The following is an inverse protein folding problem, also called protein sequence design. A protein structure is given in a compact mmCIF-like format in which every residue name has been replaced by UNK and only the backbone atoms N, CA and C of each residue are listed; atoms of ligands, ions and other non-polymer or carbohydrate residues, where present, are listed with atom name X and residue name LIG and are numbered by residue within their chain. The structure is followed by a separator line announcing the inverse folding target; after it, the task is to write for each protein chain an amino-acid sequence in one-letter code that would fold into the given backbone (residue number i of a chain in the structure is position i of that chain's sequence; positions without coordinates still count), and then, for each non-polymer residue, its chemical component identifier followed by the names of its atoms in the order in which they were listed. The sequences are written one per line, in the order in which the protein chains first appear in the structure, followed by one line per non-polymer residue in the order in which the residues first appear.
data_IF_564039163831
#
_entry.id   IF_564039163831
#
_cell.length_a   1.000
_cell.length_b   1.000
_cell.length_c   1.000
_cell.angle_alpha   90.00
_cell.angle_beta   90.00
_cell.angle_gamma   90.00
#
_symmetry.space_group_name_H-M   'P 1'
#
loop_
_entity.id
_entity.type
_entity.pdbx_description
1 polymer ?
#
# COMPACT_ATOMS: atom_id res chain seq x y z
N UNK A 1 20.89 -0.81 -8.24
CA UNK A 1 20.29 0.47 -8.24
C UNK A 1 19.60 0.79 -7.09
N UNK A 2 20.12 1.74 -6.07
CA UNK A 2 19.82 2.48 -4.65
C UNK A 2 19.09 3.33 -5.16
N UNK A 3 17.65 2.66 -5.03
CA UNK A 3 16.55 3.78 -5.55
C UNK A 3 15.94 4.12 -3.89
N UNK A 4 15.62 5.40 -3.66
CA UNK A 4 15.33 6.30 -2.78
C UNK A 4 14.24 5.42 -2.13
N UNK A 5 14.24 4.61 -1.08
CA UNK A 5 12.88 4.14 -0.20
C UNK A 5 11.89 4.89 0.45
N UNK A 6 10.61 4.58 0.50
CA UNK A 6 10.05 5.09 1.42
C UNK A 6 9.28 4.36 2.37
N UNK A 7 9.51 5.27 3.70
CA UNK A 7 8.88 3.98 4.93
C UNK A 7 7.68 5.29 5.79
N UNK A 8 6.64 4.54 5.78
CA UNK A 8 5.91 4.80 7.05
C UNK A 8 5.47 4.44 8.08
N UNK A 9 7.03 4.91 9.09
CA UNK A 9 7.26 4.21 10.51
C UNK A 9 6.06 4.56 11.04
N UNK A 10 4.76 5.04 11.07
CA UNK A 10 4.02 5.41 12.04
C UNK A 10 2.41 5.25 11.16
N UNK A 11 1.70 4.85 11.85
CA UNK A 11 0.31 4.72 11.16
C UNK A 11 -0.04 6.09 10.12
N UNK A 12 -0.53 5.99 9.60
CA UNK A 12 -1.08 6.78 8.18
C UNK A 12 -2.97 7.23 8.59
N UNK A 13 -2.82 8.11 9.06
CA UNK A 13 -4.73 8.41 8.90
C UNK A 13 -5.33 9.29 8.04
N UNK A 14 -5.95 9.16 7.05
CA UNK A 14 -6.79 10.67 6.21
C UNK A 14 -8.00 10.08 6.91
N UNK A 15 -8.63 11.02 7.33
CA UNK A 15 -10.61 11.57 7.99
C UNK A 15 -11.19 11.86 6.76
N UNK A 16 -10.60 12.33 5.70
CA UNK A 16 -11.88 13.24 4.67
C UNK A 16 -10.89 13.32 3.67
N UNK A 17 -10.23 12.56 3.21
CA UNK A 17 -9.10 12.78 1.52
C UNK A 17 -8.77 11.04 1.59
N UNK A 18 -8.08 10.88 0.01
CA UNK A 18 -7.72 9.87 -0.70
C UNK A 18 -6.10 9.96 0.23
N UNK A 19 -5.52 8.91 0.26
CA UNK A 19 -4.14 8.31 -0.09
C UNK A 19 -3.72 8.29 -1.04
N UNK A 20 -2.73 9.04 -1.58
CA UNK A 20 -1.56 8.53 -2.52
C UNK A 20 -0.38 8.86 -2.38
N UNK A 21 0.32 7.58 -2.62
CA UNK A 21 1.90 7.07 -1.95
C UNK A 21 2.42 6.91 -4.08
N UNK A 22 3.79 7.57 -3.98
CA UNK A 22 4.28 7.02 -5.10
C UNK A 22 5.70 7.31 -4.34
N UNK A 23 6.06 6.16 -4.31
CA UNK A 23 7.71 5.28 -4.19
C UNK A 23 8.17 5.21 -5.01
N UNK A 24 9.73 5.56 -5.82
CA UNK A 24 10.65 5.36 -6.53
C UNK A 24 11.37 4.02 -6.19
N UNK A 25 11.15 3.64 -5.32
CA UNK A 25 12.15 2.51 -4.38
C UNK A 25 11.24 1.42 -3.74
N UNK A 26 11.61 0.86 -2.90
CA UNK A 26 10.99 0.18 -2.09
C UNK A 26 9.92 1.03 -1.06
N UNK A 27 8.52 0.41 -0.78
CA UNK A 27 7.34 1.03 -0.10
C UNK A 27 7.87 0.22 0.85
N UNK A 28 7.73 0.61 2.44
CA UNK A 28 7.35 -0.12 3.59
C UNK A 28 6.62 0.64 4.44
N UNK A 29 5.32 -0.66 4.55
CA UNK A 29 3.83 0.36 5.34
C UNK A 29 3.61 -0.01 6.49
N UNK A 30 3.38 0.17 7.71
CA UNK A 30 2.55 -0.10 8.89
C UNK A 30 1.34 -0.08 8.51
N UNK A 31 0.43 0.38 9.51
CA UNK A 31 -0.89 0.74 9.58
C UNK A 31 -1.02 2.14 8.69
N UNK A 32 -2.03 1.73 7.80
CA UNK A 32 -2.75 3.12 6.95
C UNK A 32 -4.29 2.81 6.81
N UNK A 33 -5.12 3.72 6.98
CA UNK A 33 -6.81 4.35 6.94
C UNK A 33 -6.53 5.51 6.32
N UNK A 34 -7.88 5.48 5.47
CA UNK A 34 -8.10 6.53 4.23
C UNK A 34 -10.27 6.21 5.13
N UNK A 35 -10.69 7.35 5.00
CA UNK A 35 -12.15 7.67 4.75
C UNK A 35 -12.33 7.36 3.44
N UNK A 36 -11.32 7.38 2.37
CA UNK A 36 -11.37 7.80 0.94
C UNK A 36 -10.45 6.36 0.52
N UNK A 37 -10.03 6.51 -0.60
CA UNK A 37 -8.92 5.51 -1.23
C UNK A 37 -8.05 5.82 -0.68
N UNK A 38 -7.65 4.47 -1.27
CA UNK A 38 -5.75 4.36 -0.95
C UNK A 38 -4.96 4.01 -2.04
N UNK A 39 -4.29 4.94 -2.72
CA UNK A 39 -3.26 4.03 -3.90
C UNK A 39 -1.61 4.36 -3.54
N UNK A 40 -1.22 3.23 -3.62
CA UNK A 40 -0.21 3.26 -3.96
C UNK A 40 1.20 2.77 -5.15
N UNK A 41 1.57 3.10 -5.73
CA UNK A 41 2.75 2.83 -6.28
C UNK A 41 4.33 3.13 -6.23
N UNK A 42 4.93 1.72 -6.50
CA UNK A 42 6.32 1.60 -5.80
C UNK A 42 6.96 0.85 -6.80
N UNK A 43 8.44 1.10 -6.83
CA UNK A 43 9.09 -0.19 -6.99
C UNK A 43 8.83 -1.54 -6.75
N UNK A 44 8.89 -1.48 -5.54
CA UNK A 44 8.49 -2.74 -4.54
C UNK A 44 7.77 -2.40 -3.27
N UNK A 45 6.82 -3.15 -2.87
CA UNK A 45 6.38 -3.07 -1.59
C UNK A 45 6.18 -4.01 -0.39
N UNK A 46 6.12 -3.26 0.69
CA UNK A 46 5.99 -4.53 1.85
C UNK A 46 4.68 -4.00 2.88
N UNK A 47 3.55 -4.03 2.85
CA UNK A 47 2.57 -4.03 3.86
C UNK A 47 2.78 -4.75 5.21
N UNK A 48 3.08 -4.63 6.17
CA UNK A 48 3.79 -4.80 7.58
C UNK A 48 2.13 -4.86 8.37
N UNK A 49 1.55 -3.74 8.55
CA UNK A 49 0.09 -3.31 9.35
C UNK A 49 -0.90 -3.20 8.18
N UNK A 50 -2.11 -3.43 9.00
CA UNK A 50 -3.32 -3.15 8.08
C UNK A 50 -3.96 -1.97 7.48
N UNK A 51 -4.31 -2.28 6.35
CA UNK A 51 -4.35 -1.34 5.29
C UNK A 51 -6.28 -1.03 4.82
N UNK A 52 -6.38 -0.03 5.05
CA UNK A 52 -8.10 -0.06 4.93
C UNK A 52 -8.42 1.38 4.51
N UNK A 53 -9.16 1.39 3.44
CA UNK A 53 -9.85 2.10 2.19
C UNK A 53 -11.00 2.37 2.74
N UNK A 54 -11.77 3.53 3.12
CA UNK A 54 -12.95 3.55 3.32
C UNK A 54 -13.85 3.84 1.83
N UNK A 55 -13.07 3.58 0.47
CA UNK A 55 -13.85 3.61 -1.00
C UNK A 55 -12.99 2.09 -1.22
N UNK A 56 -11.71 2.96 -1.92
CA UNK A 56 -10.78 1.52 -3.24
C UNK A 56 -9.48 1.68 -2.56
N UNK A 57 -8.85 0.43 -2.50
CA UNK A 57 -7.53 0.42 -2.33
C UNK A 57 -7.11 -0.26 -3.28
N UNK A 58 -6.04 0.46 -4.11
CA UNK A 58 -5.14 0.18 -5.73
C UNK A 58 -3.61 0.40 -4.86
N UNK A 59 -3.13 -0.65 -4.93
CA UNK A 59 -1.42 -1.13 -5.06
C UNK A 59 -1.00 -1.69 -6.02
N UNK A 60 0.30 -0.88 -6.46
CA UNK A 60 0.47 -1.56 -7.99
C UNK A 60 2.32 -1.29 -7.69
N UNK A 61 2.93 -2.30 -8.02
CA UNK A 61 4.42 -2.55 -7.96
C UNK A 61 5.12 -3.13 -9.38
N UNK A 62 6.32 -2.51 -9.75
CA UNK A 62 7.09 -3.12 -11.03
C UNK A 62 7.40 -4.05 -10.51
N UNK A 63 7.66 -4.64 -9.32
CA UNK A 63 8.58 -5.82 -8.74
C UNK A 63 7.41 -6.43 -7.54
N UNK A 64 7.88 -6.91 -6.64
CA UNK A 64 7.23 -8.00 -5.97
C UNK A 64 6.05 -6.70 -4.87
N UNK A 65 5.23 -7.41 -4.46
CA UNK A 65 4.46 -7.14 -3.50
C UNK A 65 3.60 -8.04 -2.18
N UNK A 66 4.14 -7.85 -1.17
CA UNK A 66 4.00 -8.63 -0.02
C UNK A 66 2.95 -7.87 1.22
N UNK A 67 2.10 -8.56 1.53
CA UNK A 67 1.23 -8.26 2.63
C UNK A 67 1.13 -9.33 3.30
N UNK A 68 1.32 -9.04 5.25
CA UNK A 68 1.57 -9.94 5.57
C UNK A 68 0.65 -9.46 6.66
N UNK A 69 -0.70 -8.87 6.41
CA UNK A 69 -2.09 -8.07 7.12
C UNK A 69 -3.02 -7.87 6.53
N UNK A 70 -4.01 -7.35 6.91
CA UNK A 70 -5.13 -7.72 6.52
C UNK A 70 -5.18 -6.22 5.60
N UNK A 71 -5.69 -6.52 4.19
CA UNK A 71 -5.61 -5.29 2.97
C UNK A 71 -6.92 -5.23 2.68
N UNK A 72 -7.84 -3.87 3.01
CA UNK A 72 -9.36 -4.34 2.80
C UNK A 72 -10.20 -2.82 2.23
N UNK A 73 -10.87 -2.92 1.39
CA UNK A 73 -11.55 -1.16 1.10
C UNK A 73 -13.03 -2.16 0.81
N UNK A 74 -13.57 -0.77 0.86
CA UNK A 74 -15.56 -0.98 1.11
C UNK A 74 -15.86 -1.31 -0.06
N UNK A 75 -15.18 -0.44 -0.91
CA UNK A 75 -15.43 -0.91 -2.56
C UNK A 75 -15.09 -1.97 -3.63
N UNK A 76 -13.58 -0.99 -3.56
CA UNK A 76 -12.95 -2.47 -4.66
C UNK A 76 -11.66 -2.44 -4.42
N UNK A 77 -10.81 -3.75 -3.98
CA UNK A 77 -9.30 -3.98 -4.04
C UNK A 77 -8.46 -4.31 -5.58
N UNK A 78 -7.81 -3.44 -5.15
CA UNK A 78 -6.66 -4.09 -6.73
C UNK A 78 -5.55 -4.28 -6.20
N UNK A 79 -4.91 -5.23 -6.43
CA UNK A 79 -3.15 -5.52 -6.10
C UNK A 79 -2.71 -5.84 -7.32
N UNK A 80 -1.85 -5.13 -7.71
CA UNK A 80 -0.72 -5.70 -8.88
C UNK A 80 0.36 -5.53 -8.91
N UNK A 81 1.50 -6.76 -8.56
CA UNK A 81 2.62 -7.01 -8.76
C UNK A 81 2.93 -7.37 -10.09
N UNK A 82 4.48 -6.51 -10.52
CA UNK A 82 4.90 -7.27 -11.79
C UNK A 82 6.06 -8.40 -11.63
N UNK A 83 6.75 -8.58 -10.33
CA UNK A 83 7.03 -10.11 -9.68
C UNK A 83 6.03 -10.23 -8.83
N UNK A 84 6.22 -11.11 -7.87
CA UNK A 84 5.83 -11.98 -7.17
C UNK A 84 4.62 -11.01 -6.63
N UNK A 85 3.33 -11.52 -6.14
CA UNK A 85 2.70 -11.10 -5.15
C UNK A 85 2.22 -12.24 -4.29
N UNK A 86 2.81 -11.31 -3.16
CA UNK A 86 2.63 -12.31 -1.62
C UNK A 86 1.68 -11.83 -0.68
N UNK A 87 0.52 -12.68 -0.29
CA UNK A 87 -0.58 -12.17 0.59
C UNK A 87 -0.94 -13.12 1.09
N UNK A 88 -0.72 -13.12 2.95
CA UNK A 88 -0.61 -14.20 4.00
C UNK A 88 -1.20 -13.45 5.09
N UNK A 89 -2.31 -12.63 4.93
CA UNK A 89 -3.54 -11.93 6.09
C UNK A 89 -4.13 -13.62 6.90
#
# INVERSE_FOLDING_TARGET
YAGVGVRLAGNLAASGSDIQIDANGHLSMTQTAASGAVTARANSAEVNGPVYAGSSLTMSTAGDLTTRQNVAARDALSLSAGGQLNSSA
#
